data_IF_091739895677
#
_entry.id   IF_091739895677
#
_cell.length_a   1.000
_cell.length_b   1.000
_cell.length_c   1.000
_cell.angle_alpha   90.00
_cell.angle_beta   90.00
_cell.angle_gamma   90.00
#
_symmetry.space_group_name_H-M   'P 1'
#
loop_
_entity.id
_entity.type
_entity.pdbx_description
1 polymer ?
#
# COMPACT_ATOMS: atom_id res chain seq x y z
N UNK A 1 20.71 -1.81 -1.17
CA UNK A 1 19.72 -2.89 -1.82
C UNK A 1 20.32 -3.74 -2.84
N UNK A 2 21.29 -3.12 -3.66
CA UNK A 2 21.86 -3.62 -4.66
C UNK A 2 22.57 -4.60 -4.28
N UNK A 3 23.18 -4.40 -3.07
CA UNK A 3 24.43 -5.46 -2.79
C UNK A 3 24.19 -6.52 -2.29
N UNK A 4 22.38 -6.38 -1.42
CA UNK A 4 21.56 -7.81 -0.94
C UNK A 4 21.03 -8.11 -2.17
N UNK A 5 20.68 -8.15 -3.53
CA UNK A 5 20.07 -8.53 -4.44
C UNK A 5 21.11 -9.58 -5.48
N UNK A 6 22.34 -8.52 -5.92
CA UNK A 6 23.05 -8.99 -6.90
C UNK A 6 24.97 -9.42 -6.12
N UNK A 7 25.34 -9.32 -4.89
CA UNK A 7 26.03 -9.48 -4.12
C UNK A 7 27.03 -8.36 -4.70
N UNK A 8 27.01 -7.52 -5.22
CA UNK A 8 27.94 -6.17 -5.93
C UNK A 8 27.42 -5.15 -6.01
N UNK A 9 28.41 -3.69 -6.12
CA UNK A 9 27.72 -2.09 -6.23
C UNK A 9 27.96 -1.75 -7.43
N UNK A 10 28.34 -2.41 -8.48
CA UNK A 10 28.88 -2.19 -9.69
C UNK A 10 27.90 -1.76 -10.74
N UNK A 11 26.70 -2.00 -10.60
CA UNK A 11 25.22 -1.23 -11.16
C UNK A 11 25.41 0.52 -10.66
N UNK A 12 25.41 0.17 -9.23
CA UNK A 12 25.60 1.95 -9.15
C UNK A 12 26.94 2.80 -9.51
N UNK A 13 28.00 2.15 -9.86
CA UNK A 13 29.10 3.20 -10.47
C UNK A 13 28.90 3.16 -11.79
N UNK A 14 28.29 2.13 -12.47
CA UNK A 14 27.86 2.40 -13.96
C UNK A 14 27.15 3.92 -13.92
N UNK A 15 25.73 3.45 -13.16
CA UNK A 15 25.08 4.32 -13.08
C UNK A 15 25.45 6.11 -13.05
N UNK A 16 26.52 5.86 -12.02
CA UNK A 16 27.26 7.30 -11.31
C UNK A 16 27.72 8.04 -12.51
N UNK A 17 28.40 7.11 -13.54
CA UNK A 17 28.65 7.38 -14.45
C UNK A 17 28.18 8.13 -15.71
N UNK A 18 26.74 7.93 -15.64
CA UNK A 18 25.63 8.11 -17.16
C UNK A 18 25.65 6.88 -17.60
N UNK A 19 26.41 5.61 -17.28
CA UNK A 19 25.73 4.84 -18.12
C UNK A 19 24.56 4.12 -17.87
N UNK A 20 23.80 3.27 -18.72
CA UNK A 20 23.05 2.52 -18.29
C UNK A 20 23.04 1.00 -18.34
N UNK A 21 22.54 0.62 -17.21
CA UNK A 21 23.00 -1.10 -17.36
C UNK A 21 21.95 -2.06 -18.06
N UNK A 22 22.58 -2.40 -19.03
CA UNK A 22 21.79 -3.86 -19.53
C UNK A 22 21.76 -4.76 -18.82
N UNK A 23 20.66 -4.44 -17.88
CA UNK A 23 20.10 -5.80 -16.77
C UNK A 23 19.26 -6.04 -16.57
N UNK A 24 18.12 -7.81 -16.58
CA UNK A 24 16.95 -7.30 -16.29
C UNK A 24 16.58 -6.80 -15.42
N UNK A 25 16.74 -6.56 -14.44
CA UNK A 25 16.63 -5.55 -13.01
C UNK A 25 16.57 -4.41 -13.56
N UNK A 26 17.35 -3.89 -14.13
CA UNK A 26 17.62 -2.57 -14.67
C UNK A 26 16.18 -1.79 -15.41
N UNK A 27 16.12 -3.19 -16.42
CA UNK A 27 14.87 -2.92 -17.16
C UNK A 27 13.90 -2.41 -16.53
N UNK A 28 13.29 -4.19 -16.04
CA UNK A 28 12.17 -3.92 -14.83
C UNK A 28 12.04 -3.53 -14.09
N UNK A 29 12.94 -2.62 -13.40
CA UNK A 29 12.97 -1.19 -12.33
C UNK A 29 12.17 0.29 -13.24
N UNK A 30 12.78 0.36 -14.16
CA UNK A 30 12.74 1.45 -14.95
C UNK A 30 11.28 0.79 -15.53
N UNK A 31 10.89 -0.13 -16.00
CA UNK A 31 9.29 -0.23 -16.15
C UNK A 31 8.56 -0.12 -15.53
N UNK A 32 8.40 -0.42 -13.92
CA UNK A 32 7.90 -0.31 -12.93
C UNK A 32 8.21 1.34 -12.70
N UNK A 33 9.56 1.87 -12.91
CA UNK A 33 9.24 3.31 -12.29
C UNK A 33 8.38 4.46 -13.57
N UNK A 34 8.46 3.87 -14.70
CA UNK A 34 7.44 4.44 -15.88
C UNK A 34 5.68 4.24 -15.80
N UNK A 35 5.41 2.98 -15.35
CA UNK A 35 4.19 2.92 -14.79
C UNK A 35 3.88 3.24 -13.42
N UNK A 36 4.82 3.39 -12.74
CA UNK A 36 4.39 4.86 -11.53
C UNK A 36 4.39 6.45 -11.79
N UNK A 37 5.17 6.53 -12.60
CA UNK A 37 5.06 7.86 -12.99
C UNK A 37 3.91 8.19 -13.98
N UNK A 38 3.48 7.42 -14.55
CA UNK A 38 2.52 7.36 -15.63
C UNK A 38 1.14 7.32 -14.64
N UNK A 39 0.66 6.66 -13.48
CA UNK A 39 -0.37 6.86 -13.30
C UNK A 39 -0.15 7.81 -11.72
N UNK A 40 0.46 8.71 -11.33
CA UNK A 40 1.02 9.88 -11.22
C UNK A 40 0.06 11.27 -11.88
N UNK A 41 0.64 10.74 -13.02
CA UNK A 41 0.36 11.86 -14.28
C UNK A 41 -1.11 11.63 -14.27
N UNK A 42 -1.73 10.53 -14.21
CA UNK A 42 -3.41 10.37 -14.51
C UNK A 42 -3.72 10.87 -13.04
N UNK A 43 -3.42 10.90 -12.20
CA UNK A 43 -4.37 11.07 -10.77
C UNK A 43 -4.84 12.24 -10.72
N UNK A 44 -3.14 13.34 -11.16
CA UNK A 44 -2.93 14.70 -11.65
C UNK A 44 -3.64 15.47 -12.69
N UNK A 45 -4.21 14.64 -13.40
CA UNK A 45 -4.98 14.80 -14.63
C UNK A 45 -6.67 15.31 -14.54
N UNK A 46 -6.98 14.35 -13.42
CA UNK A 46 -8.92 13.88 -12.58
C UNK A 46 -8.99 15.31 -11.74
N UNK A 47 -9.93 15.61 -12.19
CA UNK A 47 -10.79 16.74 -11.39
C UNK A 47 -11.90 16.12 -10.88
N UNK A 48 -12.13 16.34 -9.27
CA UNK A 48 -10.85 16.44 -8.26
C UNK A 48 -10.16 15.39 -8.75
N UNK A 49 -8.66 16.17 -7.92
CA UNK A 49 -7.56 15.00 -8.23
C UNK A 49 -7.95 13.63 -7.22
N UNK A 50 -7.03 12.32 -8.05
CA UNK A 50 -7.73 11.55 -7.28
C UNK A 50 -6.54 11.64 -5.17
N UNK A 51 -6.75 11.67 -4.61
CA UNK A 51 -6.75 11.31 -3.13
C UNK A 51 -6.53 10.16 -2.48
N UNK A 52 -5.34 9.92 -1.93
CA UNK A 52 -5.22 8.80 -0.95
C UNK A 52 -5.59 8.84 0.33
N UNK A 53 -6.35 7.86 1.04
CA UNK A 53 -6.71 7.65 2.67
C UNK A 53 -6.22 6.94 2.84
N UNK A 54 -6.31 6.65 4.62
CA UNK A 54 -5.59 5.96 5.48
C UNK A 54 -6.94 6.10 6.38
N UNK A 55 -6.90 4.62 7.06
CA UNK A 55 -7.97 4.99 8.25
C UNK A 55 -6.90 4.84 9.72
N UNK A 56 -7.83 5.32 10.85
CA UNK A 56 -6.98 5.23 12.09
C UNK A 56 -6.89 4.27 12.72
N UNK A 57 -5.75 3.56 13.90
CA UNK A 57 -6.30 2.86 14.91
C UNK A 57 -7.32 3.17 15.46
N UNK A 58 -8.05 2.13 15.99
CA UNK A 58 -9.24 1.87 16.87
C UNK A 58 -10.56 2.03 16.20
N UNK A 59 -10.49 2.80 14.94
CA UNK A 59 -11.49 2.97 13.98
C UNK A 59 -12.61 1.74 13.53
N UNK A 60 -14.13 2.05 13.58
CA UNK A 60 -14.92 0.97 13.20
C UNK A 60 -15.20 0.39 11.81
N UNK A 61 -14.39 -0.70 11.78
CA UNK A 61 -14.71 -1.44 10.49
C UNK A 61 -15.45 -1.23 10.04
N UNK A 62 -15.53 -0.94 8.58
CA UNK A 62 -16.87 -0.15 7.16
C UNK A 62 -16.19 -0.89 6.17
N UNK A 63 -16.80 -2.03 5.96
CA UNK A 63 -16.83 -3.07 4.46
C UNK A 63 -17.32 -1.71 3.35
N UNK A 64 -17.96 -1.08 3.30
CA UNK A 64 -18.06 0.01 2.29
C UNK A 64 -16.57 0.40 1.92
N UNK A 65 -15.26 1.05 2.89
CA UNK A 65 -14.33 1.68 2.79
C UNK A 65 -12.73 0.85 3.07
N UNK A 66 -13.19 -0.40 3.62
CA UNK A 66 -12.03 -1.07 4.64
C UNK A 66 -12.32 -2.58 3.76
N UNK A 67 -11.50 -3.35 3.01
CA UNK A 67 -11.14 -4.61 3.27
C UNK A 67 -10.05 -5.14 3.88
N UNK A 68 -10.90 -6.15 4.99
CA UNK A 68 -9.99 -6.78 5.90
C UNK A 68 -9.40 -7.72 5.33
N UNK A 69 -7.54 -7.56 5.89
CA UNK A 69 -6.50 -8.73 4.73
C UNK A 69 -6.90 -10.07 5.69
N UNK A 70 -7.34 -10.14 6.82
CA UNK A 70 -7.67 -11.48 7.54
C UNK A 70 -9.26 -11.47 7.96
N UNK A 71 -10.22 -12.78 7.39
CA UNK A 71 -11.34 -12.88 7.94
C UNK A 71 -11.47 -13.10 9.68
N UNK A 72 -10.32 -13.87 10.70
CA UNK A 72 -10.16 -14.22 11.17
C UNK A 72 -11.01 -13.12 12.42
N UNK A 73 -11.34 -11.77 12.58
CA UNK A 73 -11.79 -11.27 13.16
C UNK A 73 -13.26 -10.33 12.64
N UNK A 74 -13.54 -10.57 11.68
CA UNK A 74 -14.92 -10.10 11.00
C UNK A 74 -16.15 -11.16 11.92
N UNK A 75 -15.76 -12.17 12.31
CA UNK A 75 -16.94 -12.53 13.31
C UNK A 75 -17.28 -11.67 14.21
N UNK A 76 -16.65 -11.04 15.22
CA UNK A 76 -16.75 -9.60 15.94
C UNK A 76 -18.00 -9.27 15.52
N UNK A 77 -18.57 -8.64 17.02
CA UNK A 77 -20.03 -7.59 16.73
C UNK A 77 -19.45 -6.43 16.44
N UNK A 78 -18.16 -6.05 16.76
CA UNK A 78 -17.65 -4.17 16.15
C UNK A 78 -15.96 -4.24 16.57
N UNK A 79 -15.80 -5.51 15.02
CA UNK A 79 -14.11 -4.87 14.71
C UNK A 79 -14.07 -4.14 14.52
N UNK A 80 -12.67 -3.64 14.76
CA UNK A 80 -11.79 -2.12 15.25
C UNK A 80 -10.79 -2.69 14.14
N UNK A 81 -10.11 -1.52 13.51
CA UNK A 81 -8.82 -1.60 12.69
C UNK A 81 -7.96 -1.51 13.68
N UNK A 82 -6.82 -1.80 13.59
CA UNK A 82 -5.53 -2.34 13.89
C UNK A 82 -4.58 -1.37 13.31
N UNK A 83 -4.68 -1.31 11.87
CA UNK A 83 -3.64 -0.47 11.30
C UNK A 83 -3.96 -0.95 9.56
N UNK A 84 -3.74 0.48 9.01
CA UNK A 84 -3.77 0.41 7.08
C UNK A 84 -2.57 -0.16 6.94
N UNK A 85 -2.89 -1.33 6.41
CA UNK A 85 -1.89 -2.27 4.92
C UNK A 85 -1.92 -1.61 4.25
N UNK A 86 -2.79 -1.13 3.22
CA UNK A 86 -2.87 -0.54 1.91
C UNK A 86 -3.81 0.77 1.84
N UNK A 87 -3.70 2.09 1.51
CA UNK A 87 -4.19 2.61 1.66
C UNK A 87 -5.66 2.78 0.69
N UNK A 88 -6.21 3.29 0.68
CA UNK A 88 -7.36 3.86 0.14
C UNK A 88 -7.03 4.66 -0.90
N UNK A 89 -7.88 4.82 -1.85
CA UNK A 89 -8.16 6.01 -3.14
C UNK A 89 -9.62 6.62 -3.30
N UNK A 90 -9.28 7.98 -3.35
CA UNK A 90 -11.19 8.62 -4.13
C UNK A 90 -10.98 9.42 -5.11
N UNK A 91 -11.11 8.63 -6.01
CA UNK A 91 -11.53 9.41 -7.29
C UNK A 91 -12.84 10.16 -7.81
N UNK A 92 -12.99 11.24 -7.68
CA UNK A 92 -14.05 11.83 -7.92
C UNK A 92 -15.27 11.37 -6.64
N UNK A 93 -16.39 10.66 -7.33
CA UNK A 93 -17.31 9.95 -6.09
C UNK A 93 -17.18 8.34 -5.81
N UNK A 94 -16.28 8.11 -6.30
CA UNK A 94 -15.22 6.38 -6.64
C UNK A 94 -14.50 6.29 -5.53
N UNK A 95 -14.92 5.45 -4.77
CA UNK A 95 -13.59 5.00 -3.64
C UNK A 95 -13.16 3.77 -3.59
N UNK A 96 -12.06 3.53 -3.82
CA UNK A 96 -10.93 2.24 -3.69
C UNK A 96 -10.90 1.68 -2.69
N UNK A 97 -10.86 1.31 -1.51
CA UNK A 97 -10.92 0.20 -0.55
C UNK A 97 -10.00 0.77 -0.19
N UNK A 98 -9.66 0.87 1.32
CA UNK A 98 -8.02 0.03 1.85
C UNK A 98 -8.18 -0.73 2.75
N UNK A 99 -7.21 -1.50 2.50
CA UNK A 99 -6.73 -2.93 3.32
C UNK A 99 -6.51 -2.71 4.38
N UNK A 100 -7.05 -3.20 5.49
CA UNK A 100 -6.71 -3.12 6.80
C UNK A 100 -6.36 -4.21 7.19
N UNK A 101 -5.99 -4.64 8.94
CA UNK A 101 -6.06 -5.14 9.57
C UNK A 101 -6.72 -5.04 10.94
N UNK A 102 -7.61 -5.91 11.25
CA UNK A 102 -8.36 -5.43 12.45
C UNK A 102 -7.70 -6.24 13.79
N UNK A 103 -8.40 -5.55 14.35
CA UNK A 103 -7.59 -5.73 16.34
C UNK A 103 -8.72 -6.72 16.92
N UNK A 104 -7.70 -8.38 17.29
CA UNK A 104 -8.57 -9.31 17.96
C UNK A 104 -9.45 -8.74 19.17
N UNK A 105 -10.69 -8.93 19.05
CA UNK A 105 -11.36 -9.13 20.50
C UNK A 105 -10.85 -9.18 22.01
N UNK A 106 -10.52 -7.92 22.87
CA UNK A 106 -9.94 -8.12 24.34
C UNK A 106 -11.42 -8.87 24.60
N UNK A 107 -11.20 -10.23 24.96
CA UNK A 107 -12.36 -11.26 25.82
C UNK A 107 -11.92 -11.04 27.26
N UNK A 108 -12.73 -9.19 27.77
CA UNK A 108 -12.46 -9.23 29.14
C UNK A 108 -13.07 -11.05 29.70
N UNK A 109 -12.07 -11.44 30.56
CA UNK A 109 -12.54 -12.54 31.37
C UNK A 109 -13.57 -11.91 32.18
N UNK A 110 -14.71 -12.45 32.50
CA UNK A 110 -15.63 -12.27 33.43
C UNK A 110 -14.91 -12.52 34.75
N UNK A 111 -14.51 -11.75 35.84
CA UNK A 111 -14.20 -11.82 37.02
C UNK A 111 -15.74 -12.19 37.65
N UNK A 112 -15.82 -13.08 37.73
CA UNK A 112 -16.94 -14.00 38.98
C UNK A 112 -16.54 -14.06 40.14
#
# INVERSE_FOLDING_TARGET
MEVAFFGHSHVRNQVSAGEFPDTSFCAAFLEMAKRVWLLHCLAFSLEPEASIFGVSEGCRFSEVYMKSVSEECLSESEPRVAFTVVPGFRIGKTSIQCEVYLSPSKSTPDSG
#
